data_IF_943666197235
#
_entry.id   IF_943666197235
#
_cell.length_a   1.000
_cell.length_b   1.000
_cell.length_c   1.000
_cell.angle_alpha   90.00
_cell.angle_beta   90.00
_cell.angle_gamma   90.00
#
_symmetry.space_group_name_H-M   'P 1'
#
loop_
_entity.id
_entity.type
_entity.pdbx_description
1 polymer ?
#
# COMPACT_ATOMS: atom_id res chain seq x y z
N UNK A 1 51.38 21.32 -4.16
CA UNK A 1 50.02 21.14 -4.51
C UNK A 1 49.06 19.53 -4.55
N UNK A 2 48.70 19.22 -3.22
CA UNK A 2 47.71 17.71 -2.50
C UNK A 2 46.92 18.21 -2.85
N UNK A 3 46.20 17.15 -3.81
CA UNK A 3 44.55 17.93 -3.93
C UNK A 3 43.84 16.48 -2.70
N UNK A 4 42.95 17.31 -2.18
CA UNK A 4 41.88 16.44 -1.22
C UNK A 4 41.22 16.33 -1.62
N UNK A 5 40.91 14.84 -1.95
CA UNK A 5 39.76 14.17 -2.39
C UNK A 5 38.87 13.68 -1.45
N UNK A 6 37.75 14.25 -0.87
CA UNK A 6 37.10 14.05 0.09
C UNK A 6 35.79 13.01 -0.77
N UNK A 7 36.05 11.41 -0.15
CA UNK A 7 35.64 10.74 -0.51
C UNK A 7 34.50 10.93 0.37
N UNK A 8 32.79 10.95 -0.25
CA UNK A 8 31.60 10.93 0.28
C UNK A 8 31.36 9.30 0.27
N UNK A 9 31.54 9.02 1.58
CA UNK A 9 30.38 7.79 1.07
C UNK A 9 29.45 7.47 1.28
N UNK A 10 28.85 7.49 0.16
CA UNK A 10 27.32 7.03 0.31
C UNK A 10 26.80 6.08 1.06
N UNK A 11 26.15 6.03 2.02
CA UNK A 11 25.63 4.62 2.64
C UNK A 11 24.32 4.33 2.53
N UNK A 12 24.04 3.53 1.35
CA UNK A 12 22.68 3.15 0.81
C UNK A 12 22.40 2.49 2.57
N UNK A 13 21.45 2.92 2.78
CA UNK A 13 20.75 2.23 4.37
C UNK A 13 19.85 1.49 3.48
N UNK A 14 19.72 0.48 3.35
CA UNK A 14 19.16 -1.52 2.84
C UNK A 14 17.63 -0.84 3.67
N UNK A 15 16.33 -0.43 2.82
CA UNK A 15 15.41 -0.27 3.05
C UNK A 15 14.73 -2.06 3.34
N UNK A 16 14.92 -2.02 4.55
CA UNK A 16 14.20 -3.52 5.12
C UNK A 16 12.78 -3.48 4.79
N UNK A 17 12.25 -4.23 3.93
CA UNK A 17 11.18 -4.43 3.48
C UNK A 17 9.97 -5.27 4.03
N UNK A 18 9.52 -4.45 5.52
CA UNK A 18 8.28 -5.58 6.59
C UNK A 18 7.98 -6.47 5.85
N UNK A 19 8.33 -8.26 6.36
CA UNK A 19 7.36 -8.93 5.64
C UNK A 19 5.50 -8.93 5.93
N UNK A 20 5.10 -8.68 5.23
CA UNK A 20 3.25 -8.31 4.99
C UNK A 20 2.61 -10.00 5.62
N UNK A 21 2.09 -10.00 6.52
CA UNK A 21 1.61 -11.04 7.14
C UNK A 21 0.02 -11.16 6.67
N UNK A 22 -0.97 -11.83 6.72
CA UNK A 22 -1.93 -12.08 7.00
C UNK A 22 -2.84 -11.52 8.56
N UNK A 23 -3.71 -11.51 8.63
CA UNK A 23 -4.42 -11.42 10.04
C UNK A 23 -4.45 -12.47 10.87
N UNK A 24 -3.70 -13.64 10.37
CA UNK A 24 -3.42 -14.95 11.06
C UNK A 24 -1.97 -15.34 11.28
N UNK A 25 -1.44 -14.40 10.71
CA UNK A 25 -0.05 -14.16 10.98
C UNK A 25 0.86 -14.78 9.97
N UNK A 26 0.07 -15.50 8.76
CA UNK A 26 0.77 -16.06 7.86
C UNK A 26 1.54 -15.62 6.62
N UNK A 27 3.03 -15.67 6.62
CA UNK A 27 3.50 -14.70 5.37
C UNK A 27 2.79 -15.03 4.02
N UNK A 28 2.28 -13.38 3.45
CA UNK A 28 1.48 -13.13 2.13
C UNK A 28 2.70 -13.99 0.75
N UNK A 29 2.33 -14.61 0.26
CA UNK A 29 3.01 -15.03 -1.58
C UNK A 29 3.27 -13.53 -2.14
N UNK A 30 4.38 -13.61 -2.60
CA UNK A 30 4.58 -12.12 -3.79
C UNK A 30 3.83 -11.79 -4.54
N UNK A 31 3.18 -12.25 -5.09
CA UNK A 31 1.79 -12.80 -6.03
C UNK A 31 0.83 -12.20 -5.61
N UNK A 32 0.54 -12.16 -4.10
CA UNK A 32 -0.56 -11.49 -3.38
C UNK A 32 -0.34 -10.38 -3.19
N UNK A 33 0.86 -10.11 -2.29
CA UNK A 33 1.16 -8.38 -1.97
C UNK A 33 0.85 -7.44 -3.06
N UNK A 34 0.89 -7.34 -4.31
CA UNK A 34 -0.02 -6.23 -5.24
C UNK A 34 -1.63 -6.11 -4.97
N UNK A 35 -2.33 -6.65 -3.98
CA UNK A 35 -4.11 -6.67 -4.35
C UNK A 35 -3.56 -5.55 -2.47
N UNK A 36 -2.42 -5.36 -2.09
CA UNK A 36 -2.20 -4.71 -0.95
C UNK A 36 -1.35 -3.74 -1.02
N UNK A 37 -1.32 -2.91 -2.10
CA UNK A 37 -0.08 -1.78 -2.73
C UNK A 37 -1.39 -0.87 -3.19
N UNK A 38 -1.89 -0.45 -1.81
CA UNK A 38 -2.86 0.75 -1.66
C UNK A 38 -2.05 1.83 -0.91
N UNK A 39 -2.41 3.15 -0.89
CA UNK A 39 -1.98 4.50 -0.57
C UNK A 39 -2.71 3.98 1.37
N UNK A 40 -2.45 4.34 2.06
CA UNK A 40 -3.14 4.67 3.31
C UNK A 40 -4.18 5.32 3.22
N UNK A 41 -5.14 5.13 3.90
CA UNK A 41 -6.43 5.70 3.77
C UNK A 41 -7.21 5.81 1.93
N UNK A 42 -6.78 5.22 1.43
CA UNK A 42 -7.45 5.48 -0.44
C UNK A 42 -8.13 3.99 -0.23
N UNK A 43 -9.77 4.39 0.31
CA UNK A 43 -10.66 3.36 0.14
C UNK A 43 -10.82 3.19 -1.07
N UNK A 44 -11.05 3.76 -2.29
CA UNK A 44 -10.77 3.81 -3.76
C UNK A 44 -10.12 2.24 -3.96
N UNK A 45 -9.07 2.99 -4.21
CA UNK A 45 -7.78 1.58 -4.23
C UNK A 45 -8.07 0.93 -3.84
N UNK A 46 -8.73 0.51 -2.29
CA UNK A 46 -8.70 -0.67 -1.51
C UNK A 46 -9.97 -1.32 -2.24
N UNK A 47 -10.97 -0.99 -2.50
CA UNK A 47 -11.98 -1.40 -2.63
C UNK A 47 -11.86 -1.97 -4.32
N UNK A 48 -11.15 -1.18 -5.29
CA UNK A 48 -10.84 -1.60 -6.28
C UNK A 48 -10.16 -2.90 -6.10
N UNK A 49 -9.02 -3.15 -5.45
CA UNK A 49 -8.27 -4.27 -5.35
C UNK A 49 -8.94 -5.58 -4.73
N UNK A 50 -9.87 -5.29 -3.46
CA UNK A 50 -10.65 -6.20 -3.41
C UNK A 50 -11.22 -7.20 -3.96
N UNK A 51 -12.18 -6.57 -5.11
CA UNK A 51 -12.69 -6.35 -6.08
C UNK A 51 -12.39 -7.38 -6.81
N UNK A 52 -11.06 -6.59 -7.46
CA UNK A 52 -10.01 -7.49 -8.50
C UNK A 52 -9.47 -8.95 -7.85
N UNK A 53 -9.68 -9.26 -6.41
CA UNK A 53 -9.11 -10.43 -5.61
C UNK A 53 -9.99 -11.50 -5.76
N UNK A 54 -11.13 -10.74 -5.07
CA UNK A 54 -12.74 -11.83 -5.16
C UNK A 54 -13.21 -12.16 -6.83
N UNK A 55 -12.74 -11.52 -7.50
CA UNK A 55 -13.17 -11.61 -8.92
C UNK A 55 -12.29 -12.37 -9.98
N UNK A 56 -10.80 -13.15 -9.08
CA UNK A 56 -9.59 -13.73 -9.64
C UNK A 56 -9.95 -14.99 -10.32
N UNK A 57 -9.36 -15.30 -10.80
CA UNK A 57 -9.88 -16.99 -11.67
C UNK A 57 -9.22 -17.37 -10.31
N UNK A 58 -7.75 -17.07 -9.87
CA UNK A 58 -7.30 -17.70 -8.78
C UNK A 58 -8.36 -18.13 -7.24
N UNK A 59 -8.59 -17.15 -7.05
CA UNK A 59 -9.87 -16.83 -6.05
C UNK A 59 -10.68 -18.01 -5.90
N UNK A 60 -11.50 -17.75 -7.09
CA UNK A 60 -12.60 -18.70 -7.79
C UNK A 60 -11.74 -19.99 -8.03
N UNK A 61 -10.52 -20.49 -8.04
CA UNK A 61 -10.42 -21.99 -7.96
C UNK A 61 -10.08 -22.28 -6.75
N UNK A 62 -10.02 -21.65 -5.89
CA UNK A 62 -9.49 -21.82 -4.17
C UNK A 62 -11.01 -21.98 -3.32
N UNK A 63 -11.83 -20.92 -3.82
CA UNK A 63 -13.09 -21.12 -3.32
C UNK A 63 -13.55 -22.13 -3.67
N UNK A 64 -14.17 -22.46 -5.33
CA UNK A 64 -15.21 -23.42 -5.88
C UNK A 64 -14.33 -24.73 -6.30
N UNK A 65 -13.10 -24.10 -6.90
CA UNK A 65 -12.47 -25.80 -7.37
C UNK A 65 -12.42 -27.44 -6.55
N UNK A 66 -12.53 -28.25 -7.45
CA UNK A 66 -12.37 -29.59 -6.79
C UNK A 66 -11.17 -29.67 -5.78
N UNK A 67 -11.39 -30.02 -4.58
CA UNK A 67 -10.10 -30.37 -3.66
C UNK A 67 -9.12 -31.38 -3.61
N UNK A 68 -9.39 -32.29 -4.55
CA UNK A 68 -8.88 -33.60 -4.97
C UNK A 68 -7.83 -33.42 -6.11
N UNK A 69 -8.09 -32.07 -6.96
CA UNK A 69 -7.36 -31.68 -8.18
C UNK A 69 -6.64 -30.28 -8.11
N UNK A 70 -6.98 -29.68 -7.07
CA UNK A 70 -6.74 -28.61 -6.55
C UNK A 70 -5.32 -27.90 -7.41
N UNK A 71 -4.28 -28.87 -7.12
CA UNK A 71 -2.70 -28.27 -7.79
C UNK A 71 -2.57 -28.29 -8.87
N UNK A 72 -3.87 -29.77 -9.53
CA UNK A 72 -3.39 -29.35 -11.26
C UNK A 72 -4.58 -28.05 -11.22
N UNK A 73 -5.51 -27.98 -11.13
CA UNK A 73 -6.35 -26.41 -11.36
C UNK A 73 -5.28 -25.49 -11.21
N UNK A 74 -4.86 -25.39 -10.50
CA UNK A 74 -3.87 -24.16 -9.94
C UNK A 74 -2.49 -23.76 -10.80
N UNK A 75 -2.24 -25.26 -11.05
CA UNK A 75 -0.90 -25.50 -12.05
C UNK A 75 -1.77 -25.25 -13.53
N UNK A 76 -2.48 -25.65 -14.36
CA UNK A 76 -3.51 -25.06 -15.40
C UNK A 76 -3.43 -23.91 -16.01
N UNK A 77 -3.56 -22.77 -14.64
CA UNK A 77 -4.27 -21.39 -14.88
C UNK A 77 -2.91 -20.56 -14.13
N UNK A 78 -1.48 -21.03 -14.18
CA UNK A 78 -0.38 -20.66 -13.90
C UNK A 78 -0.03 -20.13 -12.73
N UNK A 79 -0.91 -20.53 -11.69
CA UNK A 79 -0.81 -20.05 -10.16
C UNK A 79 0.43 -20.14 -10.04
N UNK A 80 1.06 -19.10 -9.27
CA UNK A 80 2.22 -19.06 -8.88
C UNK A 80 2.30 -19.57 -6.87
N UNK A 81 1.97 -20.83 -6.78
CA UNK A 81 1.77 -20.70 -5.59
C UNK A 81 3.15 -21.21 -4.49
N UNK A 82 4.65 -20.39 -4.84
CA UNK A 82 5.69 -20.31 -4.28
C UNK A 82 5.79 -22.17 -3.58
N UNK A 83 6.42 -22.05 -2.28
CA UNK A 83 6.50 -23.28 -1.87
C UNK A 83 5.69 -23.66 -0.35
N UNK A 84 4.12 -23.10 -0.73
CA UNK A 84 2.99 -23.87 -0.05
C UNK A 84 2.61 -24.54 -0.58
N UNK A 85 1.58 -25.46 -0.04
CA UNK A 85 0.41 -26.32 -0.41
C UNK A 85 -0.66 -25.70 -1.01
N UNK A 86 -1.40 -26.29 -2.00
CA UNK A 86 -2.36 -25.84 -2.69
C UNK A 86 -3.67 -24.96 -1.66
N UNK A 87 -3.59 -26.43 -0.38
CA UNK A 87 -4.91 -26.06 0.23
C UNK A 87 -4.38 -24.53 1.36
N UNK A 88 -2.91 -24.40 1.41
CA UNK A 88 -2.54 -23.55 2.60
C UNK A 88 -2.51 -22.33 1.48
N UNK A 89 -1.65 -22.05 0.29
CA UNK A 89 -2.17 -21.22 -0.04
C UNK A 89 -3.53 -20.27 -0.56
N UNK A 90 -4.55 -21.54 -1.11
CA UNK A 90 -5.84 -21.22 -0.87
C UNK A 90 -6.06 -20.46 0.11
N UNK A 91 -5.92 -21.08 1.51
CA UNK A 91 -6.67 -20.36 2.77
C UNK A 91 -5.79 -18.95 2.68
N UNK A 92 -4.61 -18.77 2.48
CA UNK A 92 -3.89 -17.35 2.34
C UNK A 92 -4.82 -16.75 1.31
N UNK A 93 -4.61 -16.79 -0.05
CA UNK A 93 -5.32 -15.88 -1.05
C UNK A 93 -6.80 -15.53 -0.50
N UNK A 94 -7.65 -16.15 0.24
CA UNK A 94 -8.71 -16.03 0.79
C UNK A 94 -8.41 -14.50 2.02
N UNK A 95 -7.71 -14.60 2.73
CA UNK A 95 -7.24 -13.89 4.28
C UNK A 95 -6.71 -12.89 3.18
N UNK A 96 -6.13 -12.87 2.22
CA UNK A 96 -5.54 -11.59 1.74
C UNK A 96 -6.80 -10.58 1.30
N UNK A 97 -7.53 -11.62 0.52
CA UNK A 97 -8.82 -10.47 0.04
C UNK A 97 -9.77 -10.51 1.07
N UNK A 98 -9.61 -11.02 1.98
CA UNK A 98 -10.18 -10.31 3.33
C UNK A 98 -10.10 -9.02 3.94
N UNK A 99 -8.62 -9.03 4.03
CA UNK A 99 -8.24 -7.95 4.56
C UNK A 99 -7.71 -6.73 3.68
N UNK A 100 -7.77 -6.82 2.68
CA UNK A 100 -7.78 -5.48 1.57
C UNK A 100 -7.95 -4.09 2.15
N UNK A 101 -9.46 -3.80 2.64
CA UNK A 101 -9.92 -2.40 2.80
C UNK A 101 -9.41 -2.45 4.53
N UNK A 102 -8.92 -3.31 5.04
CA UNK A 102 -8.24 -2.86 6.55
C UNK A 102 -6.84 -2.68 6.59
N UNK A 103 -6.17 -3.43 5.48
CA UNK A 103 -4.70 -3.24 5.40
C UNK A 103 -4.47 -1.54 5.53
N UNK A 104 -3.32 -1.32 5.86
CA UNK A 104 -2.62 0.21 5.80
C UNK A 104 -1.43 -0.35 5.90
N UNK A 105 -0.25 0.09 4.67
CA UNK A 105 0.62 -0.26 4.74
C UNK A 105 1.62 0.40 5.90
N UNK A 106 2.89 0.32 6.22
CA UNK A 106 3.60 0.82 6.96
C UNK A 106 3.74 2.20 6.48
N UNK A 107 3.28 3.14 7.76
CA UNK A 107 4.19 4.41 7.81
C UNK A 107 5.80 4.50 7.07
N UNK A 108 5.64 5.21 6.06
CA UNK A 108 7.23 5.52 5.41
C UNK A 108 7.34 7.24 5.61
N UNK A 109 8.71 7.20 5.43
CA UNK A 109 9.38 8.64 5.64
C UNK A 109 8.50 9.59 4.02
N UNK A 110 8.19 9.23 3.39
CA UNK A 110 7.48 9.95 1.98
C UNK A 110 6.11 10.36 2.46
N UNK A 111 5.66 9.68 3.39
CA UNK A 111 4.32 9.81 3.15
C UNK A 111 4.29 11.20 4.67
N UNK A 112 5.47 11.08 5.02
CA UNK A 112 5.87 12.24 6.20
C UNK A 112 6.22 13.73 5.96
N UNK A 113 7.26 13.25 4.83
CA UNK A 113 8.02 14.44 4.28
C UNK A 113 7.80 15.07 3.21
N UNK A 114 7.21 14.33 2.21
CA UNK A 114 6.98 14.53 0.56
C UNK A 114 5.37 15.02 0.72
N UNK A 115 5.43 16.67 1.14
CA UNK A 115 3.84 16.53 1.32
C UNK A 115 3.30 17.88 0.32
N UNK A 116 4.00 17.68 -0.80
CA UNK A 116 3.83 18.23 -1.81
C UNK A 116 3.07 17.39 -2.74
N UNK A 117 3.18 15.48 -2.57
CA UNK A 117 2.88 15.01 -3.30
C UNK A 117 0.88 14.99 -2.79
N UNK A 118 1.23 15.40 -1.23
CA UNK A 118 -0.85 15.45 -1.19
C UNK A 118 -1.25 16.94 -2.34
N UNK A 119 -0.67 17.18 -3.17
CA UNK A 119 -1.48 18.55 -3.14
C UNK A 119 -1.18 18.26 -5.21
N UNK A 120 -0.70 17.24 -5.64
CA UNK A 120 -1.13 17.19 -7.32
C UNK A 120 -1.97 16.29 -7.73
N UNK A 121 -3.31 16.84 -7.87
CA UNK A 121 -4.25 16.56 -8.38
C UNK A 121 -5.17 17.74 -8.84
N UNK A 122 -5.35 17.76 -10.45
CA UNK A 122 -6.39 18.30 -10.64
C UNK A 122 -7.09 19.09 -10.20
N UNK A 123 -7.16 20.61 -10.44
CA UNK A 123 -8.62 21.57 -9.38
C UNK A 123 -9.90 21.15 -10.02
N UNK A 124 -10.28 20.37 -10.72
CA UNK A 124 -11.86 19.78 -11.20
C UNK A 124 -11.59 18.21 -10.70
N UNK A 125 -10.60 17.71 -10.43
CA UNK A 125 -10.84 16.36 -9.59
C UNK A 125 -11.14 15.68 -8.39
N UNK A 126 -12.21 16.06 -8.04
CA UNK A 126 -13.17 16.10 -6.57
C UNK A 126 -12.67 14.32 -6.13
N UNK A 127 -12.16 13.62 -7.02
CA UNK A 127 -12.34 12.32 -6.89
C UNK A 127 -10.54 12.41 -6.08
N UNK A 128 -9.49 12.89 -6.71
CA UNK A 128 -8.60 12.64 -6.58
C UNK A 128 -8.22 13.91 -5.28
N UNK A 129 -8.88 14.94 -4.92
CA UNK A 129 -8.53 15.74 -3.71
C UNK A 129 -9.48 14.87 -2.54
N UNK A 130 -10.20 14.13 -2.82
CA UNK A 130 -10.84 13.02 -1.87
C UNK A 130 -9.49 12.42 -1.41
N UNK A 131 -9.20 11.43 -2.25
CA UNK A 131 -8.45 10.18 -1.91
C UNK A 131 -6.82 10.92 -0.98
N UNK A 132 -6.74 12.03 -1.86
CA UNK A 132 -5.43 12.89 -0.94
C UNK A 132 -5.50 13.05 0.10
N UNK A 133 -7.12 13.90 0.27
CA UNK A 133 -7.35 14.40 1.30
C UNK A 133 -7.81 13.57 2.88
N UNK A 134 -8.19 12.17 2.81
CA UNK A 134 -8.78 11.08 3.12
C UNK A 134 -7.13 10.01 3.97
N UNK A 135 -5.99 10.43 2.73
CA UNK A 135 -5.27 9.82 2.90
C UNK A 135 -4.07 10.54 4.13
N UNK A 136 -4.14 11.92 3.71
CA UNK A 136 -3.29 12.81 4.10
C UNK A 136 -3.76 12.96 5.71
N UNK A 137 -5.13 12.90 6.12
CA UNK A 137 -5.46 12.88 7.32
C UNK A 137 -5.76 11.54 8.06
N UNK A 138 -5.51 10.41 7.66
CA UNK A 138 -5.39 9.18 7.97
C UNK A 138 -3.24 9.41 8.98
N UNK A 139 -2.77 9.71 7.76
CA UNK A 139 -0.98 9.95 7.60
C UNK A 139 -1.35 10.74 8.58
N UNK A 140 -1.28 11.82 9.28
CA UNK A 140 -1.62 12.84 10.22
C UNK A 140 -1.71 11.69 11.46
N UNK A 141 -2.41 11.38 11.77
CA UNK A 141 -2.51 10.59 13.02
C UNK A 141 -1.67 9.83 13.34
N UNK A 142 -1.29 8.44 12.18
CA UNK A 142 -0.36 7.65 12.00
C UNK A 142 1.20 8.64 12.68
N UNK A 143 1.50 10.36 12.00
CA UNK A 143 2.74 10.83 12.42
C UNK A 143 3.13 10.81 14.02
N UNK A 144 1.37 11.48 14.82
CA UNK A 144 1.74 11.94 16.25
C UNK A 144 2.16 10.72 16.80
N UNK A 145 3.47 10.77 17.57
CA UNK A 145 4.35 9.82 18.49
C UNK A 145 5.02 8.65 17.89
N UNK A 146 5.44 8.99 16.36
CA UNK A 146 6.41 8.26 15.25
C UNK A 146 7.36 9.08 15.01
N UNK A 147 7.26 10.36 14.46
CA UNK A 147 7.57 11.17 13.89
C UNK A 147 8.13 12.72 14.57
N UNK A 148 8.95 13.15 14.30
CA UNK A 148 8.96 14.75 15.35
C UNK A 148 7.74 15.58 14.84
N UNK A 149 7.55 16.36 15.78
CA UNK A 149 5.99 17.25 16.09
C UNK A 149 6.30 18.19 15.06
N UNK A 150 7.57 18.52 14.17
CA UNK A 150 7.11 19.85 13.57
C UNK A 150 6.62 19.22 12.23
N UNK A 151 7.21 18.10 11.64
CA UNK A 151 7.32 17.32 10.48
C UNK A 151 5.50 17.15 10.50
N UNK A 152 4.97 16.55 11.33
CA UNK A 152 3.26 16.01 12.09
C UNK A 152 2.39 17.38 11.47
N UNK A 153 3.29 18.93 12.20
CA UNK A 153 2.62 20.10 11.88
C UNK A 153 2.33 20.99 10.76
N UNK A 154 3.43 20.53 9.85
CA UNK A 154 3.33 20.59 8.91
C UNK A 154 2.92 19.50 7.79
N UNK A 155 2.34 18.58 7.79
CA UNK A 155 1.74 17.56 7.24
C UNK A 155 0.23 18.31 7.46
N UNK A 156 0.06 18.41 8.83
CA UNK A 156 -1.61 18.63 9.28
C UNK A 156 -1.97 19.66 8.13
N UNK A 157 -1.02 20.78 8.28
CA UNK A 157 -1.38 22.31 7.34
C UNK A 157 -1.88 22.00 5.78
N UNK A 158 -1.07 21.05 5.18
CA UNK A 158 -0.85 20.58 3.68
C UNK A 158 -2.25 19.53 3.91
N UNK A 159 -2.30 18.95 4.56
CA UNK A 159 -3.81 18.41 4.89
C UNK A 159 -4.95 19.11 4.68
N UNK A 160 -4.63 20.51 5.02
CA UNK A 160 -5.63 21.22 5.68
C UNK A 160 -5.63 22.60 3.95
N UNK A 161 -4.70 22.54 3.01
CA UNK A 161 -4.97 23.19 2.16
C UNK A 161 -5.71 22.09 0.45
N UNK A 162 -5.65 20.79 0.97
CA UNK A 162 -6.20 19.88 0.15
C UNK A 162 -7.68 20.29 -0.23
N UNK A 163 -7.74 21.23 -1.20
CA UNK A 163 -9.27 21.34 -1.63
C UNK A 163 -9.39 23.19 -1.66
N UNK A 164 -8.81 23.63 -1.26
CA UNK A 164 -8.71 25.30 -1.34
C UNK A 164 -7.68 25.67 -2.40
N UNK A 165 -8.58 26.13 -3.61
CA UNK A 165 -8.24 27.22 -4.10
C UNK A 165 -7.19 28.32 -3.74
N UNK A 166 -6.00 28.73 -3.54
CA UNK A 166 -5.53 30.02 -3.37
C UNK A 166 -6.42 31.29 -4.70
N UNK A 167 -7.33 32.08 -3.64
CA UNK A 167 -7.41 32.92 -4.58
C UNK A 167 -6.43 34.05 -5.26
N UNK A 168 -6.89 33.67 -6.60
CA UNK A 168 -5.66 34.44 -7.94
C UNK A 168 -5.94 35.80 -7.29
N UNK A 169 -4.62 36.81 -6.88
CA UNK A 169 -4.58 37.53 -6.48
C UNK A 169 -4.69 38.37 -8.08
N UNK A 170 -5.52 38.77 -8.68
CA UNK A 170 -5.74 39.56 -9.46
C UNK A 170 -6.08 41.32 -8.80
#
# INVERSE_FOLDING_TARGET
MLSNLVSLAISFASVVSATVLTSNGNKIPNSLVSYLDCPIGDTLCKNNMKSKCLTSETYNICKNGNPLILDELLAQNNVDIENYSPVEFCKIQTQVCNMIEDYNPPLTRDYIFDVENYLTCDDDDEMCKYSKNSTCRLVVKMCWGNYPKTACKKLSKTCDEIGYEEPNET
#
